data_IF_074801757838
#
_entry.id   IF_074801757838
#
_cell.length_a   1.000
_cell.length_b   1.000
_cell.length_c   1.000
_cell.angle_alpha   90.00
_cell.angle_beta   90.00
_cell.angle_gamma   90.00
#
_symmetry.space_group_name_H-M   'P 1'
#
loop_
_entity.id
_entity.type
_entity.pdbx_description
1 polymer ?
#
# COMPACT_ATOMS: atom_id res chain seq x y z
N UNK A 1 6.36 4.55 10.20
CA UNK A 1 6.90 5.19 8.43
C UNK A 1 6.41 4.94 7.63
N UNK A 2 6.86 5.75 6.78
CA UNK A 2 6.19 6.18 5.53
C UNK A 2 6.97 5.08 3.90
N UNK A 3 5.95 4.49 3.04
CA UNK A 3 6.26 4.04 1.96
C UNK A 3 6.06 4.94 0.49
N UNK A 4 7.33 5.30 0.02
CA UNK A 4 6.76 6.33 -0.65
C UNK A 4 7.13 5.23 -2.40
N UNK A 5 6.42 5.99 -3.76
CA UNK A 5 6.79 5.22 -4.62
C UNK A 5 8.15 4.65 -5.20
N UNK A 6 8.91 5.79 -4.93
CA UNK A 6 10.47 5.25 -5.38
C UNK A 6 11.23 3.44 -4.85
N UNK A 7 10.28 3.69 -3.51
CA UNK A 7 10.84 2.38 -2.83
C UNK A 7 10.05 1.15 -3.02
N UNK A 8 8.89 1.30 -4.56
CA UNK A 8 8.33 -0.07 -4.38
C UNK A 8 8.93 -0.49 -5.62
N UNK A 9 9.34 -1.88 -5.31
CA UNK A 9 10.19 -2.80 -6.02
C UNK A 9 9.13 -3.55 -6.41
N UNK A 10 9.30 -4.61 -7.76
CA UNK A 10 8.67 -5.90 -7.66
C UNK A 10 8.70 -6.74 -6.81
N UNK A 11 7.88 -7.11 -5.98
CA UNK A 11 8.02 -7.82 -4.40
C UNK A 11 8.81 -7.72 -4.05
N UNK A 12 9.02 -5.96 -3.68
CA UNK A 12 9.62 -5.53 -2.91
C UNK A 12 9.79 -4.54 -2.20
N UNK A 13 10.21 -3.92 -1.06
CA UNK A 13 10.19 -2.47 -0.78
C UNK A 13 11.36 -2.10 -0.26
N UNK A 14 11.93 -1.44 -0.70
CA UNK A 14 13.22 -0.73 -0.07
C UNK A 14 13.06 0.07 1.24
N UNK A 15 14.05 -0.44 1.82
CA UNK A 15 13.63 1.04 3.33
C UNK A 15 13.89 2.01 3.42
N UNK A 16 13.50 2.94 3.16
CA UNK A 16 13.21 4.27 3.06
C UNK A 16 13.46 5.09 4.03
N UNK A 17 13.46 4.78 5.18
CA UNK A 17 14.13 5.15 7.05
C UNK A 17 13.19 6.74 6.50
N UNK A 18 11.65 7.06 6.36
CA UNK A 18 11.20 7.89 6.14
C UNK A 18 10.16 7.86 7.50
N UNK A 19 9.51 8.44 8.44
CA UNK A 19 8.56 8.53 9.03
C UNK A 19 7.26 9.51 9.36
N UNK A 20 6.15 9.75 9.37
CA UNK A 20 5.68 10.69 9.89
C UNK A 20 5.11 10.95 10.82
N UNK A 21 4.56 12.23 12.04
CA UNK A 21 3.50 12.21 12.89
C UNK A 21 2.36 11.75 12.19
N UNK A 22 1.79 10.77 12.62
CA UNK A 22 0.56 10.36 12.69
C UNK A 22 -0.30 10.13 13.53
N UNK A 23 -1.22 11.57 13.55
CA UNK A 23 -2.09 12.06 15.06
C UNK A 23 -3.34 11.55 14.85
N UNK A 24 -3.54 10.14 14.85
CA UNK A 24 -4.88 9.27 14.80
C UNK A 24 -4.91 8.41 15.46
N UNK A 25 -6.05 8.32 16.63
CA UNK A 25 -5.77 6.85 17.75
C UNK A 25 -6.09 5.52 16.37
N UNK A 26 -5.83 4.37 17.22
CA UNK A 26 -5.77 3.15 16.15
C UNK A 26 -7.28 3.05 15.69
N UNK A 27 -7.78 2.75 14.83
CA UNK A 27 -9.15 2.64 14.31
C UNK A 27 -9.98 4.01 13.20
N UNK A 28 -9.51 5.14 14.39
CA UNK A 28 -10.22 6.41 13.86
C UNK A 28 -9.87 7.16 12.61
N UNK A 29 -10.69 7.81 12.12
CA UNK A 29 -10.75 8.10 10.76
C UNK A 29 -10.01 9.97 11.39
N UNK A 30 -10.74 10.14 12.22
CA UNK A 30 -10.70 11.92 12.50
C UNK A 30 -9.50 12.09 13.20
N UNK A 31 -8.58 13.02 12.82
CA UNK A 31 -7.42 13.27 13.84
C UNK A 31 -7.56 13.75 15.52
N UNK A 32 -6.94 13.32 15.59
CA UNK A 32 -7.19 13.98 17.69
C UNK A 32 -7.02 15.59 17.34
N UNK A 33 -7.85 16.02 18.25
CA UNK A 33 -8.18 17.41 18.49
C UNK A 33 -6.48 17.92 18.93
N UNK A 34 -5.77 19.37 18.88
CA UNK A 34 -5.42 20.25 19.37
C UNK A 34 -5.25 20.12 20.97
N UNK A 35 -6.74 20.18 21.40
CA UNK A 35 -6.77 20.18 23.16
C UNK A 35 -6.36 18.89 23.52
N UNK A 36 -6.39 17.59 22.82
CA UNK A 36 -6.20 16.23 23.41
C UNK A 36 -4.91 15.67 23.20
N UNK A 37 -4.62 16.10 21.93
CA UNK A 37 -3.12 16.28 21.66
C UNK A 37 -2.17 16.66 22.70
N UNK A 38 -2.13 18.13 23.04
CA UNK A 38 -1.60 18.92 24.02
C UNK A 38 -1.56 18.30 25.35
N UNK A 39 -2.82 17.49 25.58
CA UNK A 39 -2.96 16.57 26.86
C UNK A 39 -1.90 15.12 27.18
N UNK A 40 -2.13 14.65 26.17
CA UNK A 40 -1.83 13.31 26.21
C UNK A 40 -0.43 13.32 25.08
N UNK A 41 0.25 14.04 24.29
CA UNK A 41 1.56 14.27 23.43
C UNK A 41 1.97 15.82 23.16
N UNK A 42 1.89 16.47 24.87
CA UNK A 42 2.53 17.63 24.49
C UNK A 42 3.52 18.03 23.38
N UNK A 43 4.76 17.21 23.65
CA UNK A 43 6.09 17.87 22.62
C UNK A 43 5.52 18.04 20.99
N UNK A 44 4.37 17.02 21.02
CA UNK A 44 3.79 17.03 19.36
C UNK A 44 3.33 17.87 19.16
N UNK A 45 2.31 18.17 20.24
CA UNK A 45 0.90 19.23 19.69
C UNK A 45 2.36 20.84 19.93
N UNK A 46 3.49 20.97 20.95
CA UNK A 46 4.10 22.42 20.33
C UNK A 46 4.94 22.29 18.69
N UNK A 47 5.28 21.06 18.70
CA UNK A 47 5.58 21.17 17.22
C UNK A 47 4.89 21.24 16.46
N UNK A 48 3.32 20.94 15.93
CA UNK A 48 2.66 21.28 14.97
C UNK A 48 2.54 22.96 15.41
N UNK A 49 2.04 23.36 16.99
CA UNK A 49 1.92 25.06 17.16
C UNK A 49 3.20 26.05 16.73
N UNK A 50 4.16 25.30 16.42
CA UNK A 50 5.17 26.03 16.46
C UNK A 50 5.64 25.87 14.67
N UNK A 51 5.15 24.68 14.31
CA UNK A 51 5.09 24.90 12.64
C UNK A 51 3.37 24.93 11.66
N UNK A 52 2.71 25.73 12.23
CA UNK A 52 1.18 25.74 12.04
C UNK A 52 1.12 26.68 10.81
N UNK A 53 2.00 27.32 10.57
CA UNK A 53 2.36 28.44 9.24
C UNK A 53 2.94 27.72 8.14
N UNK A 54 3.40 26.90 8.31
CA UNK A 54 3.80 26.42 7.23
C UNK A 54 3.40 24.67 7.15
N UNK A 55 2.58 24.06 8.02
CA UNK A 55 1.95 22.88 7.98
C UNK A 55 0.59 23.63 7.44
N UNK A 56 0.15 24.40 7.20
CA UNK A 56 -1.28 24.92 7.61
C UNK A 56 -1.97 25.38 6.08
N UNK A 57 -0.55 26.16 5.41
CA UNK A 57 -0.11 26.36 3.95
C UNK A 57 -0.36 24.98 3.09
N UNK A 58 0.10 23.82 3.35
CA UNK A 58 0.07 22.66 2.84
C UNK A 58 -1.64 21.81 3.27
N UNK A 59 -1.90 21.80 4.39
CA UNK A 59 -3.65 21.61 4.46
C UNK A 59 -4.34 21.87 3.96
N UNK A 60 -4.29 23.25 3.56
CA UNK A 60 -5.32 24.38 3.04
C UNK A 60 -4.90 23.80 1.54
N UNK A 61 -4.26 23.30 1.06
CA UNK A 61 -4.19 23.09 -0.66
C UNK A 61 -4.80 21.89 -0.88
N UNK A 62 -4.67 20.89 0.17
CA UNK A 62 -5.69 19.57 0.21
C UNK A 62 -7.05 19.44 0.05
N UNK A 63 -7.81 19.71 -1.00
CA UNK A 63 -8.95 19.27 -1.28
C UNK A 63 -9.66 18.01 -0.04
N UNK A 64 -8.95 17.42 0.20
CA UNK A 64 -8.89 15.82 0.47
C UNK A 64 -9.00 15.76 2.15
N UNK A 65 -9.13 16.31 2.66
CA UNK A 65 -9.04 17.28 4.03
C UNK A 65 -10.39 17.46 4.39
N UNK A 66 -11.05 17.20 5.01
CA UNK A 66 -12.77 17.25 6.21
C UNK A 66 -12.23 18.61 5.53
N UNK A 67 -13.57 19.77 5.58
CA UNK A 67 -13.58 20.87 6.03
C UNK A 67 -13.90 20.43 7.75
N UNK A 68 -12.87 21.28 8.15
CA UNK A 68 -13.07 21.76 9.70
C UNK A 68 -12.22 20.66 10.86
N UNK A 69 -11.19 20.15 9.78
CA UNK A 69 -10.15 19.23 10.17
C UNK A 69 -8.95 20.26 10.95
N UNK A 70 -8.60 19.86 11.91
CA UNK A 70 -7.48 20.16 12.42
C UNK A 70 -6.13 20.72 11.34
N UNK A 71 -5.47 21.52 11.49
CA UNK A 71 -4.64 21.87 10.40
C UNK A 71 -3.43 21.04 10.36
N UNK A 72 -2.82 20.15 10.64
CA UNK A 72 -1.77 18.90 11.11
C UNK A 72 -2.66 17.56 10.42
N UNK A 73 -3.94 17.47 10.08
CA UNK A 73 -4.74 16.52 9.36
C UNK A 73 -4.10 15.94 8.27
N UNK A 74 -3.96 14.70 8.74
CA UNK A 74 -3.24 13.94 6.96
C UNK A 74 -4.93 13.86 5.82
N UNK A 75 -4.41 13.70 4.67
CA UNK A 75 -5.37 13.73 3.59
C UNK A 75 -5.20 11.87 3.02
N UNK A 76 -6.45 11.48 3.20
CA UNK A 76 -6.90 10.14 2.68
C UNK A 76 -6.51 9.14 3.47
N UNK A 77 -6.95 9.57 5.11
CA UNK A 77 -6.89 8.63 6.15
C UNK A 77 -8.34 8.10 6.39
N UNK A 78 -8.71 6.92 6.40
CA UNK A 78 -9.94 5.72 5.97
C UNK A 78 -9.79 4.40 6.93
N UNK A 79 -10.68 3.81 6.58
CA UNK A 79 -10.70 2.41 7.37
C UNK A 79 -9.40 1.42 6.66
N UNK A 80 -9.37 1.88 5.72
CA UNK A 80 -8.46 0.63 4.87
C UNK A 80 -6.99 0.95 5.52
N UNK A 81 -7.16 1.95 6.01
CA UNK A 81 -5.31 2.99 6.62
C UNK A 81 -4.58 1.26 7.50
N UNK A 82 -5.77 0.49 8.10
CA UNK A 82 -5.88 0.06 9.67
C UNK A 82 -5.89 -1.69 9.36
N UNK A 83 -5.15 -1.81 7.69
CA UNK A 83 -4.95 -3.12 7.71
C UNK A 83 -3.99 -4.06 8.17
N UNK A 84 -3.97 -4.97 8.64
CA UNK A 84 -2.91 -5.82 8.90
C UNK A 84 -1.75 -6.43 8.05
N UNK A 85 -2.40 -6.17 6.82
CA UNK A 85 -1.70 -6.49 5.11
C UNK A 85 -2.20 -5.82 4.17
N UNK A 86 -1.52 -5.44 3.30
CA UNK A 86 -2.39 -4.62 2.07
C UNK A 86 -1.00 -4.82 0.93
N UNK A 87 -1.43 -4.35 -0.17
CA UNK A 87 -0.48 -4.39 -1.61
C UNK A 87 -0.49 -3.54 -2.08
N UNK A 88 0.53 -2.62 -2.00
CA UNK A 88 0.62 -1.39 -2.90
C UNK A 88 1.28 -1.52 -4.29
N UNK A 89 1.29 -0.41 -4.91
CA UNK A 89 1.94 -0.32 -6.00
C UNK A 89 2.28 1.07 -6.47
N UNK A 90 3.04 1.15 -7.74
CA UNK A 90 2.86 2.16 -8.13
C UNK A 90 2.21 2.21 -8.96
N UNK A 91 1.72 3.92 -9.39
CA UNK A 91 0.83 4.59 -9.86
C UNK A 91 1.18 5.05 -11.30
N UNK A 92 2.64 5.37 -10.87
CA UNK A 92 3.75 6.20 -12.54
C UNK A 92 4.18 5.22 -12.79
N UNK A 93 4.78 5.75 -13.81
CA UNK A 93 6.47 4.90 -14.79
C UNK A 93 5.66 3.66 -14.95
N UNK A 94 6.43 2.51 -14.72
CA UNK A 94 6.42 1.02 -14.36
C UNK A 94 5.34 0.69 -13.17
N UNK A 95 4.27 -0.69 -13.62
CA UNK A 95 3.34 -0.92 -12.72
C UNK A 95 4.47 -2.45 -12.24
N UNK A 96 4.56 -1.76 -10.92
CA UNK A 96 5.17 -2.60 -9.77
C UNK A 96 4.48 -2.54 -8.84
N UNK A 97 4.08 -3.78 -7.81
CA UNK A 97 3.19 -3.98 -6.59
C UNK A 97 4.74 -4.42 -5.52
N UNK A 98 3.62 -4.71 -4.87
CA UNK A 98 4.85 -5.43 -3.12
C UNK A 98 3.71 -5.34 -2.49
N UNK A 99 3.73 -6.12 -1.40
CA UNK A 99 3.00 -6.68 0.24
C UNK A 99 3.41 -5.28 1.17
N UNK A 100 2.85 -4.88 1.93
CA UNK A 100 2.98 -4.09 3.17
C UNK A 100 2.30 -5.03 4.29
N UNK A 101 3.11 -5.25 5.43
CA UNK A 101 3.03 -5.83 6.52
C UNK A 101 3.17 -4.69 7.46
N UNK A 102 2.84 -5.12 8.59
CA UNK A 102 3.54 -4.35 9.85
C UNK A 102 4.77 -4.43 10.00
N UNK A 103 5.93 -3.47 9.97
CA UNK A 103 7.29 -3.56 10.64
C UNK A 103 7.54 -2.88 12.08
N UNK A 104 8.95 -3.24 12.38
CA UNK A 104 9.21 -3.18 13.45
C UNK A 104 9.98 -1.61 13.43
N UNK A 105 9.46 -0.95 14.35
CA UNK A 105 10.40 0.64 13.95
C UNK A 105 11.21 0.84 15.17
N UNK A 106 12.56 1.63 15.12
CA UNK A 106 13.69 1.83 15.41
C UNK A 106 12.96 1.87 17.13
N UNK A 107 11.77 2.43 17.88
CA UNK A 107 11.55 2.73 18.65
C UNK A 107 11.09 1.11 19.32
N UNK A 108 11.21 -0.01 18.88
CA UNK A 108 10.18 -0.97 19.15
C UNK A 108 8.81 -1.15 18.81
N UNK A 109 8.19 -0.45 18.11
CA UNK A 109 6.42 -0.75 18.03
C UNK A 109 6.41 -1.10 16.67
N UNK A 110 5.43 -2.33 16.62
CA UNK A 110 5.28 -3.16 14.98
C UNK A 110 3.77 -1.89 14.69
N UNK A 111 4.12 -1.50 14.14
CA UNK A 111 2.97 -0.65 13.22
C UNK A 111 2.67 -0.93 11.53
N UNK A 112 1.98 -0.65 10.83
CA UNK A 112 1.62 -1.15 9.06
C UNK A 112 2.24 0.81 9.11
N UNK A 113 3.03 0.45 7.93
CA UNK A 113 3.39 1.70 7.08
C UNK A 113 2.29 2.61 6.37
N UNK A 114 2.62 3.71 6.53
CA UNK A 114 1.19 4.41 5.52
C UNK A 114 1.95 4.56 4.36
N UNK A 115 1.10 4.49 3.08
CA UNK A 115 1.39 5.00 1.96
C UNK A 115 1.58 6.51 1.47
N UNK A 116 2.43 7.18 0.96
CA UNK A 116 2.66 8.24 0.12
C UNK A 116 2.13 8.44 -0.46
N UNK A 117 1.60 9.26 -1.68
CA UNK A 117 1.00 9.80 -2.62
C UNK A 117 1.86 8.99 -3.94
N UNK A 118 0.90 8.93 -4.55
CA UNK A 118 1.55 7.79 -5.87
C UNK A 118 2.08 6.43 -5.49
N UNK A 119 1.77 5.80 -4.04
CA UNK A 119 2.16 4.57 -3.77
C UNK A 119 0.05 4.12 -3.08
N UNK A 120 -0.42 4.15 -4.20
CA UNK A 120 -1.79 3.26 -3.42
C UNK A 120 -1.77 2.23 -3.20
N UNK A 121 -2.51 1.47 -2.38
CA UNK A 121 -2.68 0.48 -1.80
C UNK A 121 -3.94 -0.37 -1.53
N UNK A 122 -4.28 -1.28 -1.71
CA UNK A 122 -5.47 -2.40 -1.34
C UNK A 122 -5.37 -3.08 0.03
N UNK A 123 -6.23 -2.86 0.83
CA UNK A 123 -6.12 -3.17 2.48
C UNK A 123 -7.67 -3.69 2.40
N UNK A 124 -8.56 -3.74 1.61
CA UNK A 124 -10.13 -3.87 1.97
C UNK A 124 -10.61 -4.33 0.90
N UNK A 125 -11.76 -5.44 0.57
CA UNK A 125 -12.45 -5.27 -0.62
C UNK A 125 -13.52 -4.45 -0.48
N UNK A 126 -14.10 -4.94 -1.72
CA UNK A 126 -15.25 -3.77 -2.18
C UNK A 126 -16.37 -3.83 -1.10
N UNK A 127 -16.52 -5.00 -0.50
CA UNK A 127 -17.54 -5.07 0.94
C UNK A 127 -17.04 -4.39 2.55
N UNK A 128 -15.80 -4.15 2.32
CA UNK A 128 -15.12 -3.10 3.65
C UNK A 128 -14.30 -4.22 4.34
N UNK A 129 -14.23 -5.44 3.80
CA UNK A 129 -13.45 -6.38 4.53
C UNK A 129 -11.88 -6.37 4.52
N UNK A 130 -10.97 -6.16 5.64
CA UNK A 130 -9.96 -6.04 5.60
C UNK A 130 -8.80 -7.77 4.70
N UNK A 131 -8.69 -6.95 3.24
CA UNK A 131 -7.59 -8.50 3.01
C UNK A 131 -7.14 -9.31 3.87
N UNK A 132 -6.76 -10.17 3.94
CA UNK A 132 -5.72 -11.56 4.39
C UNK A 132 -4.33 -11.56 4.07
N UNK A 133 -3.13 -11.45 4.37
CA UNK A 133 -2.26 -12.04 4.71
C UNK A 133 -1.73 -12.74 3.27
N UNK A 134 -2.13 -13.67 2.96
CA UNK A 134 -2.58 -14.64 2.06
C UNK A 134 -3.08 -13.91 0.89
N UNK A 135 -4.32 -13.33 0.67
CA UNK A 135 -4.73 -12.40 -0.28
C UNK A 135 -4.20 -11.48 -0.65
N UNK A 136 -3.11 -10.48 0.12
CA UNK A 136 -2.28 -9.36 -0.71
C UNK A 136 -0.83 -9.80 -1.13
N UNK A 137 -0.64 -11.32 -0.83
CA UNK A 137 0.27 -12.32 -1.31
C UNK A 137 0.00 -12.84 -2.89
N UNK A 138 -1.02 -12.66 -2.81
CA UNK A 138 -1.62 -13.42 -4.28
C UNK A 138 -2.10 -12.29 -5.19
N UNK A 139 -2.80 -11.26 -4.60
CA UNK A 139 -2.99 -10.10 -5.77
C UNK A 139 -1.48 -9.50 -5.93
N UNK A 140 -0.25 -9.21 -5.31
CA UNK A 140 0.98 -8.80 -5.60
C UNK A 140 1.31 -9.90 -6.55
N UNK A 141 0.94 -10.80 -6.25
CA UNK A 141 1.81 -12.07 -7.49
C UNK A 141 1.03 -12.00 -8.64
N UNK A 142 0.08 -11.73 -9.07
CA UNK A 142 -0.89 -11.56 -10.31
C UNK A 142 -0.25 -10.70 -10.71
N UNK A 143 -0.39 -9.16 -10.11
CA UNK A 143 -0.12 -7.81 -10.25
C UNK A 143 1.22 -7.70 -10.92
N UNK A 144 2.21 -8.19 -10.67
CA UNK A 144 3.60 -8.22 -11.04
C UNK A 144 4.15 -9.17 -12.08
N UNK A 145 2.80 -9.97 -12.63
CA UNK A 145 3.02 -11.01 -13.71
C UNK A 145 3.47 -9.95 -15.36
N UNK A 146 4.05 -10.54 -16.36
CA UNK A 146 4.15 -9.77 -17.77
C UNK A 146 3.43 -9.35 -18.37
N UNK A 147 2.25 -10.67 -18.39
CA UNK A 147 0.87 -10.03 -18.69
C UNK A 147 -0.30 -8.97 -18.26
N UNK A 148 0.34 -8.51 -17.26
CA UNK A 148 -0.64 -7.38 -16.43
C UNK A 148 -0.14 -6.25 -16.78
N UNK A 149 1.66 -6.30 -16.53
CA UNK A 149 2.42 -5.23 -16.73
C UNK A 149 2.52 -4.96 -17.96
N UNK A 150 2.15 -5.74 -18.95
CA UNK A 150 2.22 -5.35 -20.69
C UNK A 150 0.71 -4.28 -20.53
N UNK A 151 -0.21 -5.55 -20.24
CA UNK A 151 -1.58 -4.58 -20.13
C UNK A 151 -1.22 -3.09 -19.72
N UNK A 152 -1.15 -2.76 -18.60
CA UNK A 152 -0.98 -1.54 -18.36
C UNK A 152 0.22 -0.27 -19.09
N UNK A 153 1.00 -1.13 -19.62
CA UNK A 153 2.29 -0.29 -20.63
C UNK A 153 1.21 -0.09 -21.83
N UNK A 154 0.43 -0.62 -22.15
CA UNK A 154 -0.29 -0.34 -23.63
C UNK A 154 -1.53 0.34 -23.68
N UNK A 155 -2.13 -0.01 -22.27
CA UNK A 155 -3.43 0.62 -21.87
C UNK A 155 -3.29 2.01 -21.60
N UNK A 156 -2.41 2.33 -20.73
CA UNK A 156 -2.06 3.66 -20.15
C UNK A 156 -0.99 4.63 -20.35
N UNK A 157 -1.64 5.86 -20.76
CA UNK A 157 -0.31 6.68 -21.30
C UNK A 157 1.01 7.42 -20.43
N UNK A 158 1.56 6.51 -19.94
CA UNK A 158 2.95 6.99 -19.30
C UNK A 158 2.99 7.55 -17.97
N UNK A 159 1.96 8.50 -17.36
CA UNK A 159 2.41 9.69 -16.50
C UNK A 159 1.70 9.03 -15.15
N UNK A 160 0.15 8.45 -14.77
CA UNK A 160 -0.24 7.64 -13.91
C UNK A 160 -1.27 6.92 -14.55
N UNK A 161 -1.18 5.60 -13.56
CA UNK A 161 -2.57 4.72 -14.13
C UNK A 161 -3.53 5.07 -13.55
N UNK A 162 -4.83 4.83 -13.52
CA UNK A 162 -6.16 4.77 -13.15
C UNK A 162 -6.22 3.74 -12.00
N UNK A 163 -6.66 4.64 -10.77
CA UNK A 163 -7.01 3.53 -9.47
C UNK A 163 -7.86 1.98 -9.76
N UNK A 164 -8.67 2.70 -11.19
CA UNK A 164 -9.81 1.30 -11.53
C UNK A 164 -8.47 0.29 -12.31
N UNK A 165 -7.84 0.08 -11.72
CA UNK A 165 -7.44 -1.33 -12.44
C UNK A 165 -8.46 -2.44 -13.48
N UNK A 166 -8.27 -2.27 -14.18
CA UNK A 166 -9.37 -3.26 -15.42
C UNK A 166 -9.08 -4.85 -15.60
N UNK A 167 -7.86 -5.30 -14.26
CA UNK A 167 -7.55 -6.79 -14.48
C UNK A 167 -8.85 -7.44 -13.48
N UNK A 168 -8.94 -8.57 -14.17
CA UNK A 168 -9.74 -9.50 -13.71
C UNK A 168 -8.82 -10.51 -12.43
N UNK A 169 -9.26 -10.58 -11.17
CA UNK A 169 -7.88 -11.11 -10.41
C UNK A 169 -9.66 -11.76 -9.68
N UNK A 170 -10.01 -13.41 -9.73
CA UNK A 170 -10.31 -14.41 -9.10
C UNK A 170 -10.52 -14.09 -7.67
N UNK A 171 -11.40 -13.68 -7.11
CA UNK A 171 -11.55 -13.48 -5.47
C UNK A 171 -10.51 -14.78 -4.57
N UNK A 172 -9.94 -14.66 -4.03
CA UNK A 172 -9.05 -15.79 -3.15
C UNK A 172 -9.81 -17.12 -2.56
N UNK A 173 -10.12 -18.11 -2.75
CA UNK A 173 -10.05 -19.60 -2.25
C UNK A 173 -9.30 -20.07 -1.35
N UNK A 174 -8.74 -20.31 -0.68
CA UNK A 174 -7.86 -21.12 0.38
C UNK A 174 -7.88 -22.56 -0.16
N UNK A 175 -8.90 -23.08 -0.27
CA UNK A 175 -8.99 -24.23 -1.37
C UNK A 175 -8.35 -24.56 -2.54
N UNK A 176 -8.48 -23.54 -3.37
CA UNK A 176 -7.92 -23.47 -4.54
C UNK A 176 -6.49 -23.87 -4.74
N UNK A 177 -5.92 -24.51 -5.35
CA UNK A 177 -4.90 -25.42 -5.03
C UNK A 177 -3.57 -24.27 -6.28
N UNK A 178 -4.24 -23.92 -7.24
CA UNK A 178 -3.41 -22.86 -7.88
C UNK A 178 -3.39 -21.67 -7.34
N UNK A 179 -4.48 -21.09 -6.64
CA UNK A 179 -4.12 -20.13 -5.76
C UNK A 179 -3.20 -19.87 -4.62
N UNK A 180 -3.45 -21.36 -3.95
CA UNK A 180 -2.48 -20.92 -2.58
C UNK A 180 -0.84 -20.95 -3.61
N UNK A 181 -0.44 -21.65 -4.92
CA UNK A 181 0.99 -21.84 -5.16
C UNK A 181 1.17 -20.22 -6.02
N UNK A 182 0.75 -19.66 -6.10
CA UNK A 182 0.55 -18.13 -6.45
C UNK A 182 1.08 -17.79 -5.11
N UNK A 183 -0.17 -17.51 -4.17
CA UNK A 183 0.67 -16.97 -2.61
C UNK A 183 2.13 -18.11 -2.53
N UNK A 184 2.44 -19.20 -2.56
CA UNK A 184 4.19 -19.57 -2.17
C UNK A 184 4.80 -18.76 -2.95
N UNK A 185 4.58 -18.80 -4.72
CA UNK A 185 5.83 -18.09 -5.41
C UNK A 185 6.02 -16.49 -5.30
N UNK A 186 4.55 -16.07 -4.95
CA UNK A 186 4.93 -14.58 -4.35
C UNK A 186 5.33 -14.56 -3.41
N UNK A 187 5.38 -14.97 -2.12
CA UNK A 187 6.00 -15.11 -0.66
C UNK A 187 7.48 -15.62 -1.02
N UNK A 188 7.90 -16.53 -2.33
CA UNK A 188 9.02 -16.10 -2.71
C UNK A 188 9.99 -15.24 -2.91
N UNK A 189 8.94 -14.69 -4.18
CA UNK A 189 9.51 -13.91 -4.62
C UNK A 189 9.78 -12.45 -4.12
N UNK A 190 9.19 -11.96 -3.13
CA UNK A 190 9.20 -10.98 -1.91
C UNK A 190 10.49 -11.45 -1.11
N UNK A 191 11.17 -12.77 -0.90
CA UNK A 191 12.26 -12.60 -0.04
C UNK A 191 13.46 -12.83 -0.96
N UNK A 192 13.29 -12.67 -2.40
CA UNK A 192 14.29 -12.42 -3.40
C UNK A 192 14.18 -11.35 -4.62
N UNK A 193 13.64 -10.48 -3.96
CA UNK A 193 13.39 -9.06 -4.54
C UNK A 193 14.56 -9.06 -5.20
N UNK A 194 15.56 -8.90 -4.96
CA UNK A 194 16.80 -8.14 -5.40
C UNK A 194 17.63 -8.77 -6.27
N UNK A 195 17.32 -10.18 -6.58
CA UNK A 195 17.89 -11.40 -7.69
C UNK A 195 16.74 -11.63 -9.14
N UNK A 196 17.04 -10.03 -10.11
CA UNK A 196 16.51 -10.21 -11.00
C UNK A 196 16.12 -11.45 -11.90
N UNK A 197 17.12 -12.86 -11.44
CA UNK A 197 17.02 -13.98 -12.54
C UNK A 197 15.69 -14.34 -11.29
N UNK A 198 16.33 -14.83 -10.68
CA UNK A 198 15.20 -15.65 -9.53
C UNK A 198 13.82 -14.94 -10.05
N UNK A 199 13.60 -13.88 -9.54
CA UNK A 199 12.64 -12.98 -10.18
C UNK A 199 11.63 -12.88 -11.24
N UNK A 200 12.50 -12.82 -12.12
CA UNK A 200 11.87 -13.38 -13.61
C UNK A 200 11.58 -14.91 -13.77
N UNK A 201 12.39 -15.96 -13.51
CA UNK A 201 11.51 -17.25 -13.30
C UNK A 201 10.83 -17.10 -12.42
N UNK A 202 10.61 -16.94 -11.52
CA UNK A 202 9.60 -16.51 -10.24
C UNK A 202 8.16 -16.11 -11.43
N UNK A 203 7.92 -15.27 -12.07
CA UNK A 203 6.99 -14.36 -12.59
C UNK A 203 6.45 -15.35 -13.53
N UNK A 204 7.15 -15.79 -14.18
CA UNK A 204 6.74 -16.54 -15.47
C UNK A 204 5.46 -17.96 -14.94
N UNK A 205 6.15 -18.40 -13.77
CA UNK A 205 4.94 -19.59 -13.13
C UNK A 205 3.90 -19.11 -12.49
N UNK A 206 3.86 -17.65 -11.89
CA UNK A 206 3.08 -17.04 -11.15
C UNK A 206 2.18 -16.80 -12.53
N UNK A 207 2.33 -16.47 -13.42
CA UNK A 207 1.85 -16.03 -15.51
C UNK A 207 1.32 -17.41 -15.76
N UNK A 208 2.18 -18.57 -15.83
CA UNK A 208 1.37 -19.65 -16.23
C UNK A 208 0.19 -20.08 -15.41
N UNK A 209 -0.10 -19.99 -14.20
CA UNK A 209 -0.92 -20.15 -13.20
C UNK A 209 -1.62 -19.31 -13.24
N UNK A 210 -1.52 -18.18 -13.43
CA UNK A 210 -2.92 -17.22 -13.07
C UNK A 210 -3.42 -17.12 -14.66
N UNK A 211 -2.78 -17.74 -15.50
CA UNK A 211 -3.38 -17.32 -16.81
C UNK A 211 -4.56 -18.73 -16.93
N UNK A 212 -3.87 -20.39 -16.40
CA UNK A 212 -4.99 -21.33 -16.42
C UNK A 212 -6.22 -21.05 -14.79
N UNK A 213 -5.65 -20.01 -14.29
CA UNK A 213 -7.04 -19.48 -13.26
C UNK A 213 -8.05 -18.54 -14.63
N UNK A 214 -8.16 -17.55 -15.47
CA UNK A 214 -8.59 -17.24 -16.58
C UNK A 214 -9.49 -18.05 -17.42
N UNK A 215 -8.54 -19.55 -17.91
CA UNK A 215 -9.39 -20.18 -18.62
C UNK A 215 -10.53 -21.11 -18.30
N UNK A 216 -10.46 -20.97 -16.98
CA UNK A 216 -11.28 -21.82 -15.91
C UNK A 216 -12.40 -21.20 -15.85
N UNK A 217 -12.61 -20.17 -16.79
CA UNK A 217 -14.46 -19.30 -16.47
C UNK A 217 -15.65 -19.65 -17.08
#
# INVERSE_FOLDING_TARGET
PVIKSPSIREFGIENSNNYCIFPYEKGNTECISLKDLNKQYEYTAEYFIKNMNLIGKQSKRSKMIAKGSEFYALSKVGKYTYGNAAVTFRDNTKMVSSVVEPIMTPWGEKVMPICAKHSPYISMDKKGRYISKKEAYYISGILNTNVVQEYFRYTYSGRSYSINLNIYIPLFDDNNEIQKNIVKLSQKAHKVFNDEKQIEIIKQQIEELYLKLCDNR
#
